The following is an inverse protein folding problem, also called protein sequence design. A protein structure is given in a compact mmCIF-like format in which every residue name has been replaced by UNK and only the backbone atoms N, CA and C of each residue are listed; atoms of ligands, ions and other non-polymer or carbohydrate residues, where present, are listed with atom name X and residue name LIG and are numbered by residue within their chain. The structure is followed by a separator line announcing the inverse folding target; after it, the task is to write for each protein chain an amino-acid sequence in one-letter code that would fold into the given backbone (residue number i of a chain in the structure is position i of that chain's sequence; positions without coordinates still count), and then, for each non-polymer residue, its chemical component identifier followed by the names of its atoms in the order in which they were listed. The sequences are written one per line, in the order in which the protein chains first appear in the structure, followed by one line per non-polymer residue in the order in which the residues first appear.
data_IF_717398770381
#
_entry.id   IF_717398770381
#
_cell.length_a   1.000
_cell.length_b   1.000
_cell.length_c   1.000
_cell.angle_alpha   90.00
_cell.angle_beta   90.00
_cell.angle_gamma   90.00
#
_symmetry.space_group_name_H-M   'P 1'
#
loop_
_entity.id
_entity.type
_entity.pdbx_description
1 polymer ?
#
# COMPACT_ATOMS: atom_id res chain seq x y z
N UNK A 1 -17.30 -9.66 -55.81
CA UNK A 1 -17.10 -10.21 -54.98
C UNK A 1 -15.96 -9.03 -53.66
N UNK A 2 -16.38 -9.02 -52.82
CA UNK A 2 -15.71 -7.40 -52.18
C UNK A 2 -15.40 -7.97 -50.88
N UNK A 3 -13.96 -8.92 -50.64
CA UNK A 3 -13.97 -9.33 -49.16
C UNK A 3 -13.84 -8.18 -48.42
N UNK A 4 -14.60 -7.92 -47.27
CA UNK A 4 -14.41 -7.20 -45.80
C UNK A 4 -13.67 -7.82 -45.29
N UNK A 5 -12.08 -7.39 -44.85
CA UNK A 5 -11.59 -7.19 -43.79
C UNK A 5 -11.68 -6.39 -42.50
N UNK A 6 -12.69 -6.92 -41.84
CA UNK A 6 -12.60 -6.74 -40.01
C UNK A 6 -11.40 -6.15 -39.57
N UNK A 7 -11.14 -5.19 -39.50
CA UNK A 7 -9.83 -4.70 -38.59
C UNK A 7 -10.12 -5.10 -37.27
N UNK A 8 -9.40 -5.74 -36.42
CA UNK A 8 -9.61 -5.89 -34.94
C UNK A 8 -8.85 -5.10 -34.57
N UNK A 9 -9.68 -4.04 -33.82
CA UNK A 9 -9.08 -2.69 -32.99
C UNK A 9 -8.77 -3.39 -31.96
N UNK A 10 -7.11 -3.36 -31.45
CA UNK A 10 -6.93 -3.79 -30.70
C UNK A 10 -7.34 -3.03 -29.31
N UNK A 11 -8.45 -2.93 -28.06
CA UNK A 11 -8.77 -2.21 -27.23
C UNK A 11 -7.54 -1.78 -26.25
N UNK A 12 -7.08 -0.68 -26.27
CA UNK A 12 -6.21 -0.44 -25.16
C UNK A 12 -7.16 0.15 -24.20
N UNK A 13 -6.82 -0.20 -23.27
CA UNK A 13 -7.23 -0.72 -21.77
C UNK A 13 -7.61 0.56 -21.56
N UNK A 14 -8.05 1.52 -20.64
CA UNK A 14 -7.59 2.85 -20.84
C UNK A 14 -7.82 3.02 -19.13
N UNK A 15 -6.57 2.89 -18.64
CA UNK A 15 -6.49 3.37 -17.68
C UNK A 15 -7.20 5.04 -16.54
N UNK A 16 -7.70 5.60 -17.13
CA UNK A 16 -7.96 6.84 -17.08
C UNK A 16 -10.07 6.68 -16.43
N UNK A 17 -10.25 5.56 -16.93
CA UNK A 17 -11.99 5.05 -16.53
C UNK A 17 -11.77 5.11 -15.12
N UNK A 18 -10.66 4.19 -13.98
CA UNK A 18 -10.88 3.92 -12.77
C UNK A 18 -11.10 5.50 -12.10
N UNK A 19 -9.58 6.23 -12.31
CA UNK A 19 -9.88 7.46 -11.73
C UNK A 19 -10.97 8.17 -11.89
N UNK A 20 -12.02 8.13 -12.89
CA UNK A 20 -12.98 8.70 -12.97
C UNK A 20 -14.12 8.34 -11.65
N UNK A 21 -14.67 6.73 -11.79
CA UNK A 21 -15.18 5.91 -11.33
C UNK A 21 -14.81 6.48 -9.60
N UNK A 22 -13.96 7.01 -9.10
CA UNK A 22 -13.27 7.28 -7.52
C UNK A 22 -14.41 8.81 -7.59
N UNK A 23 -14.05 9.42 -8.53
CA UNK A 23 -14.96 10.80 -7.81
C UNK A 23 -16.04 10.90 -8.60
N UNK A 24 -16.93 10.37 -9.23
CA UNK A 24 -18.20 10.29 -9.69
C UNK A 24 -19.34 9.61 -8.72
N UNK A 25 -18.60 8.73 -8.44
CA UNK A 25 -19.92 7.77 -7.37
C UNK A 25 -20.21 8.15 -6.14
N UNK A 26 -19.74 8.30 -5.28
CA UNK A 26 -18.88 8.68 -3.65
C UNK A 26 -18.70 9.56 -3.03
N UNK A 27 -18.23 10.51 -4.25
CA UNK A 27 -17.23 12.17 -3.46
C UNK A 27 -16.09 11.37 -2.15
N UNK A 28 -14.89 12.35 -2.53
CA UNK A 28 -13.70 11.76 -1.92
C UNK A 28 -14.05 12.48 -0.71
N UNK A 29 -14.11 11.75 0.70
CA UNK A 29 -13.95 11.70 2.09
C UNK A 29 -13.03 12.91 1.87
N UNK A 30 -13.32 13.99 3.15
CA UNK A 30 -11.99 14.55 3.51
C UNK A 30 -11.12 14.74 4.30
N UNK A 31 -9.78 15.13 3.60
CA UNK A 31 -8.90 14.33 4.21
C UNK A 31 -7.72 12.90 3.39
N UNK A 32 -9.28 12.69 2.35
CA UNK A 32 -8.75 10.90 1.85
C UNK A 32 -8.21 11.19 0.30
N UNK A 33 -7.52 10.21 -0.15
CA UNK A 33 -7.16 10.79 -1.79
C UNK A 33 -7.30 9.42 -2.77
N UNK A 34 -8.13 9.28 -3.67
CA UNK A 34 -8.04 8.76 -4.23
C UNK A 34 -7.50 7.94 -5.52
N UNK A 35 -6.83 6.74 -5.25
CA UNK A 35 -6.28 6.48 -6.79
C UNK A 35 -7.08 4.73 -6.83
N UNK A 36 -7.10 3.83 -8.15
CA UNK A 36 -8.12 3.20 -8.84
C UNK A 36 -9.35 2.76 -7.93
N UNK A 37 -8.99 2.17 -7.30
CA UNK A 37 -10.78 1.68 -6.92
C UNK A 37 -10.83 2.11 -5.23
N UNK A 38 -9.45 2.49 -4.49
CA UNK A 38 -9.89 2.87 -3.50
C UNK A 38 -9.50 4.22 -3.01
N UNK A 39 -9.61 4.78 -1.71
CA UNK A 39 -9.46 5.68 -0.74
C UNK A 39 -8.05 5.57 -0.04
N UNK A 40 -7.48 6.60 0.26
CA UNK A 40 -5.96 6.66 1.12
C UNK A 40 -6.35 7.80 1.86
N UNK A 41 -6.00 7.94 3.16
CA UNK A 41 -5.57 8.49 4.18
C UNK A 41 -4.14 9.05 4.55
N UNK A 42 -3.78 9.68 4.37
CA UNK A 42 -2.42 9.96 4.89
C UNK A 42 -2.07 10.64 6.53
N UNK A 43 -1.63 9.69 7.68
CA UNK A 43 -1.66 10.31 9.28
C UNK A 43 -0.67 11.89 8.92
N UNK A 44 -1.41 12.65 9.65
CA UNK A 44 -0.49 14.06 10.02
C UNK A 44 -0.30 13.77 11.40
N UNK A 45 -0.42 12.68 12.30
CA UNK A 45 0.22 12.33 13.40
C UNK A 45 1.33 11.32 13.50
N UNK A 46 2.24 11.05 14.53
CA UNK A 46 3.04 9.68 14.33
C UNK A 46 2.71 8.82 15.19
N UNK A 47 2.83 7.85 14.92
CA UNK A 47 2.20 6.12 15.80
C UNK A 47 2.39 4.87 15.78
N UNK A 48 2.90 4.28 16.60
CA UNK A 48 3.05 2.73 16.90
C UNK A 48 2.44 2.29 15.45
N UNK A 49 2.90 1.06 14.97
CA UNK A 49 2.27 0.06 13.70
C UNK A 49 0.75 -0.26 14.30
N UNK A 50 0.59 -0.82 15.96
CA UNK A 50 -0.44 -1.38 16.06
C UNK A 50 -1.22 0.02 16.74
N UNK A 51 -0.74 1.30 16.95
CA UNK A 51 -2.06 2.41 17.35
C UNK A 51 -2.35 2.75 15.60
N UNK A 52 -1.13 2.65 14.92
CA UNK A 52 -1.55 2.97 12.93
C UNK A 52 -3.00 2.25 13.03
N UNK A 53 -2.80 0.67 12.58
CA UNK A 53 -3.26 -0.01 12.44
C UNK A 53 -5.12 -0.01 12.99
N UNK A 54 -4.89 0.29 14.33
CA UNK A 54 -6.12 0.44 15.00
C UNK A 54 -6.65 1.73 14.80
N UNK A 55 -6.11 2.87 14.09
CA UNK A 55 -6.75 4.04 14.22
C UNK A 55 -7.02 4.31 12.54
N UNK A 56 -6.69 2.98 11.37
CA UNK A 56 -6.90 2.65 10.22
C UNK A 56 -8.66 2.12 10.56
N UNK A 57 -8.65 1.07 11.23
CA UNK A 57 -10.10 0.60 11.57
C UNK A 57 -10.92 0.90 12.42
N UNK A 58 -10.54 2.20 13.22
CA UNK A 58 -11.96 3.41 13.11
C UNK A 58 -11.92 4.24 12.13
N UNK A 59 -11.30 4.48 11.34
CA UNK A 59 -12.14 5.57 10.25
C UNK A 59 -12.72 4.33 8.91
N UNK A 60 -13.30 2.94 9.54
CA UNK A 60 -13.65 2.19 8.83
C UNK A 60 -12.53 1.42 7.39
N UNK A 61 -11.50 1.42 7.43
CA UNK A 61 -10.75 1.28 6.48
C UNK A 61 -9.26 -0.01 7.13
N UNK A 62 -8.02 0.04 6.88
CA UNK A 62 -6.61 -0.80 7.29
C UNK A 62 -5.67 -0.04 6.80
N UNK A 63 -4.44 -0.46 7.71
CA UNK A 63 -2.92 -0.01 7.23
C UNK A 63 -2.73 -0.51 5.86
N UNK A 64 -2.67 0.41 4.63
CA UNK A 64 -2.54 -0.02 3.33
C UNK A 64 -2.06 -1.27 3.27
N UNK A 65 -2.45 -2.29 2.08
CA UNK A 65 -1.79 -3.20 1.15
C UNK A 65 -1.68 -3.06 -0.09
N UNK A 66 -0.06 -3.30 -0.42
CA UNK A 66 0.24 -2.62 -1.65
C UNK A 66 0.19 -4.11 -2.42
N UNK A 67 -0.34 -3.99 -3.65
CA UNK A 67 -0.51 -5.07 -4.06
C UNK A 67 -0.28 -5.04 -6.21
N UNK A 68 0.23 -4.11 -5.95
CA UNK A 68 0.48 -3.72 -7.32
C UNK A 68 1.39 -2.30 -7.80
N UNK A 69 2.41 -2.37 -8.51
CA UNK A 69 3.10 -1.43 -8.79
C UNK A 69 3.28 -0.16 -8.97
N UNK A 70 2.09 0.12 -9.49
CA UNK A 70 1.80 1.60 -9.33
C UNK A 70 0.86 2.19 -8.35
N UNK A 71 0.25 1.48 -7.71
CA UNK A 71 0.00 1.40 -5.81
C UNK A 71 1.17 2.00 -5.73
N UNK A 72 2.49 0.88 -5.30
CA UNK A 72 3.70 1.32 -5.15
C UNK A 72 4.27 2.72 -5.20
N UNK A 73 4.30 3.02 -6.38
CA UNK A 73 4.83 4.17 -7.16
C UNK A 73 3.60 5.28 -6.07
N UNK A 74 2.55 5.58 -6.35
CA UNK A 74 1.27 6.18 -5.72
C UNK A 74 1.22 6.56 -4.37
N UNK A 75 1.67 5.41 -3.53
CA UNK A 75 2.58 5.59 -2.03
C UNK A 75 3.37 6.28 -1.54
N UNK A 76 4.46 5.96 -2.50
CA UNK A 76 6.09 6.00 -2.48
C UNK A 76 5.61 7.86 -2.85
N UNK A 77 4.86 8.45 -3.54
CA UNK A 77 5.04 9.54 -4.05
C UNK A 77 4.65 10.29 -2.98
N UNK A 78 4.05 10.44 -1.59
CA UNK A 78 3.46 10.70 -0.64
C UNK A 78 4.46 11.66 0.21
N UNK A 79 5.79 11.01 0.06
CA UNK A 79 6.73 12.16 0.23
C UNK A 79 7.64 11.80 1.80
N UNK A 80 6.64 10.82 2.85
CA UNK A 80 7.12 10.54 4.09
C UNK A 80 7.26 9.08 4.01
N UNK A 81 8.01 8.51 5.39
CA UNK A 81 8.67 7.47 6.02
C UNK A 81 6.87 7.04 6.04
N UNK A 82 6.45 5.99 6.17
CA UNK A 82 5.23 5.56 6.40
C UNK A 82 4.68 3.87 7.04
N UNK A 83 4.70 3.80 8.12
CA UNK A 83 3.93 2.47 7.95
C UNK A 83 3.10 1.80 6.79
N UNK A 84 3.34 0.73 6.68
CA UNK A 84 2.16 -0.38 5.67
C UNK A 84 1.93 -1.46 6.64
N UNK A 85 0.85 -2.19 6.06
CA UNK A 85 0.25 -3.07 6.66
C UNK A 85 1.01 -4.48 6.25
N UNK A 86 1.93 -4.56 6.03
CA UNK A 86 2.86 -5.50 5.66
C UNK A 86 3.61 -5.86 7.25
N UNK A 87 3.36 -7.06 7.68
CA UNK A 87 4.43 -7.98 9.05
C UNK A 87 4.56 -9.25 9.34
N UNK A 88 5.09 -9.44 9.88
CA UNK A 88 5.50 -11.05 10.02
C UNK A 88 5.37 -11.70 11.89
N UNK A 89 4.69 -10.49 12.45
CA UNK A 89 4.54 -10.53 13.37
C UNK A 89 3.99 -12.16 14.41
N UNK A 90 3.21 -12.34 13.59
CA UNK A 90 2.68 -13.83 14.20
C UNK A 90 3.57 -15.27 14.14
N UNK A 91 4.39 -14.85 12.66
CA UNK A 91 5.43 -15.99 12.52
C UNK A 91 6.53 -15.28 11.43
N UNK A 92 7.69 -15.39 12.23
CA UNK A 92 9.26 -14.83 12.04
C UNK A 92 9.19 -15.49 10.66
N UNK A 93 9.74 -14.37 9.80
CA UNK A 93 10.19 -14.58 8.18
C UNK A 93 8.65 -15.01 7.52
N UNK A 94 7.27 -14.92 7.95
CA UNK A 94 6.74 -15.35 7.28
C UNK A 94 5.35 -13.88 7.00
N UNK A 95 5.59 -13.53 6.12
CA UNK A 95 5.28 -11.72 5.90
C UNK A 95 3.86 -11.75 5.07
N UNK A 96 2.85 -11.54 5.76
CA UNK A 96 1.29 -10.96 6.04
C UNK A 96 1.00 -9.83 6.28
N UNK A 97 -0.13 -9.72 4.89
CA UNK A 97 -0.77 -8.33 5.11
C UNK A 97 -1.33 -8.11 6.58
N UNK A 98 -2.04 -6.98 6.89
CA UNK A 98 -3.40 -7.03 7.88
C UNK A 98 -4.70 -7.93 7.78
N UNK A 99 -4.86 -8.01 6.54
CA UNK A 99 -5.54 -8.83 5.89
C UNK A 99 -5.57 -10.53 5.74
N UNK A 100 -4.67 -11.14 6.56
CA UNK A 100 -4.49 -12.03 6.78
C UNK A 100 -3.64 -12.94 5.68
N UNK A 101 -3.28 -12.29 4.77
CA UNK A 101 -3.25 -12.68 3.36
C UNK A 101 -1.50 -12.80 3.00
N UNK A 102 -0.83 -14.21 2.82
CA UNK A 102 0.40 -14.04 2.58
C UNK A 102 1.17 -13.01 1.64
N UNK A 103 2.37 -12.66 1.99
CA UNK A 103 2.89 -11.96 0.47
C UNK A 103 3.02 -12.89 -0.48
N UNK A 104 2.94 -12.51 -1.66
CA UNK A 104 2.66 -14.07 -3.13
C UNK A 104 3.97 -13.33 -3.81
N UNK A 105 4.61 -12.01 -3.89
CA UNK A 105 5.64 -10.66 -4.46
C UNK A 105 6.79 -10.90 -3.72
N UNK A 106 7.80 -10.72 -4.40
CA UNK A 106 9.00 -10.77 -3.95
C UNK A 106 8.97 -9.22 -3.15
N UNK A 107 8.29 -8.43 -3.37
CA UNK A 107 7.91 -7.16 -2.28
C UNK A 107 9.18 -6.23 -2.55
N UNK A 108 8.77 -4.72 -2.48
CA UNK A 108 9.81 -4.13 -2.60
C UNK A 108 11.23 -3.34 -1.91
N UNK A 109 11.19 -4.21 -1.43
CA UNK A 109 12.45 -4.63 0.02
C UNK A 109 13.31 -3.36 -0.85
N UNK A 110 13.91 -2.84 0.04
CA UNK A 110 15.59 -1.90 0.07
C UNK A 110 16.96 -3.46 0.21
N UNK A 111 17.73 -2.72 -0.44
CA UNK A 111 18.87 -3.74 -0.84
C UNK A 111 19.49 -4.60 0.61
N UNK A 112 19.43 -5.32 0.56
CA UNK A 112 19.66 -5.94 2.33
C UNK A 112 18.43 -6.69 2.97
N UNK A 113 16.89 -6.11 2.76
CA UNK A 113 15.95 -6.08 3.55
C UNK A 113 15.26 -7.67 3.51
N UNK A 114 14.30 -7.75 3.85
CA UNK A 114 14.01 -7.57 5.52
C UNK A 114 15.24 -8.81 6.11
N UNK A 115 16.01 -7.77 6.66
CA UNK A 115 17.60 -8.08 7.89
C UNK A 115 17.61 -8.51 9.07
N UNK A 116 16.00 -9.46 9.42
CA UNK A 116 15.93 -9.66 10.97
C UNK A 116 16.74 -11.06 10.86
N UNK A 117 17.24 -11.45 12.53
CA UNK A 117 17.09 -11.04 13.49
C UNK A 117 18.16 -9.97 13.99
N UNK A 118 18.51 -8.94 14.24
CA UNK A 118 19.12 -7.81 14.10
C UNK A 118 19.28 -8.14 15.76
N UNK A 119 20.74 -7.84 16.49
CA UNK A 119 21.11 -7.41 17.57
C UNK A 119 20.09 -6.60 18.68
N UNK A 120 19.33 -5.67 17.51
CA UNK A 120 18.12 -4.82 18.56
C UNK A 120 16.88 -5.36 18.57
N UNK A 121 16.54 -6.33 18.89
CA UNK A 121 15.27 -7.34 18.98
C UNK A 121 14.78 -7.16 17.35
N UNK A 122 13.39 -7.58 17.88
CA UNK A 122 12.53 -8.15 17.07
C UNK A 122 11.93 -6.60 15.57
N UNK A 123 11.66 -7.21 14.24
CA UNK A 123 11.63 -5.96 13.27
C UNK A 123 10.52 -6.60 12.64
N UNK A 124 9.25 -7.24 13.30
CA UNK A 124 8.23 -7.75 12.34
C UNK A 124 7.28 -6.66 12.00
N UNK A 125 7.48 -5.33 11.95
CA UNK A 125 6.91 -4.67 10.79
C UNK A 125 7.07 -3.97 9.90
N UNK A 126 6.38 -3.54 8.52
CA UNK A 126 7.55 -2.94 7.37
C UNK A 126 6.61 -1.34 7.53
N UNK A 127 7.93 -0.55 7.32
CA UNK A 127 7.60 0.76 6.51
C UNK A 127 8.28 0.73 4.99
N UNK A 128 7.73 1.79 4.39
CA UNK A 128 8.47 2.60 3.61
C UNK A 128 8.79 3.56 3.53
N UNK A 129 10.46 3.59 2.97
CA UNK A 129 10.99 4.99 3.07
C UNK A 129 10.99 5.28 2.18
N UNK A 130 11.55 6.74 1.94
CA UNK A 130 11.86 7.25 0.69
C UNK A 130 13.21 7.32 0.40
N UNK A 131 13.43 6.05 -0.11
CA UNK A 131 14.71 6.13 -0.90
C UNK A 131 14.63 5.96 -2.29
N UNK A 132 13.96 4.62 -3.12
CA UNK A 132 13.86 4.44 -3.88
C UNK A 132 12.11 3.64 -4.15
N UNK A 133 11.54 4.41 -5.17
CA UNK A 133 10.00 4.13 -5.35
C UNK A 133 9.71 2.46 -5.56
N UNK A 134 10.98 1.71 -6.18
CA UNK A 134 10.31 0.34 -5.98
C UNK A 134 11.55 -0.68 -5.33
N UNK A 135 12.17 0.08 -4.27
CA UNK A 135 13.34 -0.30 -3.26
C UNK A 135 13.48 0.13 -1.87
N UNK A 136 11.95 0.75 -1.19
CA UNK A 136 11.65 0.85 -0.05
C UNK A 136 11.22 0.71 1.14
N UNK A 137 10.97 -0.55 1.12
CA UNK A 137 10.49 -1.38 2.02
C UNK A 137 11.62 -2.18 3.33
N UNK A 138 11.37 -1.94 4.46
CA UNK A 138 12.39 -2.00 5.43
C UNK A 138 11.43 -2.37 6.73
N UNK A 139 11.54 -3.70 7.48
CA UNK A 139 11.44 -4.21 8.10
C UNK A 139 11.92 -3.38 9.63
N UNK A 140 11.16 -3.23 10.83
CA UNK A 140 11.44 -2.24 11.72
C UNK A 140 10.31 -2.92 13.23
N UNK A 141 11.50 -2.81 14.18
CA UNK A 141 10.54 -2.19 15.37
C UNK A 141 9.83 -1.82 15.35
N UNK A 142 8.24 -2.47 16.01
CA UNK A 142 6.86 -2.46 15.33
C UNK A 142 6.51 -1.04 16.18
N UNK A 143 7.09 -0.81 17.54
CA UNK A 143 7.26 0.32 18.58
C UNK A 143 7.74 1.63 18.12
N UNK A 144 8.00 2.06 17.06
CA UNK A 144 8.62 2.95 16.32
C UNK A 144 7.67 3.99 16.15
N UNK A 145 7.89 5.13 16.16
CA UNK A 145 6.57 6.27 16.07
C UNK A 145 6.75 6.80 14.79
N UNK A 146 5.84 6.43 13.62
CA UNK A 146 5.86 7.03 12.31
C UNK A 146 4.84 7.29 11.90
N UNK A 147 4.72 8.04 10.75
CA UNK A 147 3.52 8.66 9.57
C UNK A 147 2.97 6.71 8.94
N UNK A 148 1.56 6.56 8.72
CA UNK A 148 1.23 5.84 8.10
C UNK A 148 0.27 6.15 7.06
N UNK A 149 -0.36 5.21 6.61
CA UNK A 149 -1.24 5.45 5.40
C UNK A 149 -2.61 4.54 5.68
N UNK A 150 -3.69 4.79 5.57
CA UNK A 150 -4.71 4.29 5.65
C UNK A 150 -5.29 3.66 4.37
N UNK A 151 -6.24 2.87 4.19
CA UNK A 151 -7.22 2.51 2.79
C UNK A 151 -8.25 1.97 3.11
N UNK A 152 -9.03 2.08 2.02
CA UNK A 152 -10.72 1.66 1.94
C UNK A 152 -10.80 1.56 0.70
N UNK A 153 -11.64 1.02 0.55
CA UNK A 153 -12.56 0.38 -1.28
C UNK A 153 -13.79 2.24 -0.68
N UNK A 154 -13.46 2.16 -1.97
CA UNK A 154 -15.19 2.83 -2.45
C UNK A 154 -16.06 1.93 -2.64
N UNK A 155 -17.00 2.29 -2.09
CA UNK A 155 -18.48 1.87 -2.47
C UNK A 155 -18.89 2.00 -3.68
#
# INVERSE_FOLDING_TARGET
SGLNRARKRSGRRNNGIAFIICITIAGIPHGWRCFGSSFYYISTSLKTWSHSRQHCMNLGGHLVIIDSEEEQKFIYGFGKNIWIGLNDIQSEGTWKWVDDKVLKIAGYWQEGEPNDPTASGDEDCVELLQTSPLRSWNDRGCSAEINYICEKQSE
#
